data_IF_141866373711
#
_entry.id   IF_141866373711
#
_cell.length_a   1.000
_cell.length_b   1.000
_cell.length_c   1.000
_cell.angle_alpha   90.00
_cell.angle_beta   90.00
_cell.angle_gamma   90.00
#
_symmetry.space_group_name_H-M   'P 1'
#
loop_
_entity.id
_entity.type
_entity.pdbx_description
1 polymer ?
#
# COMPACT_ATOMS: atom_id res chain seq x y z
N UNK A 1 27.60 -9.31 19.89
CA UNK A 1 26.82 -8.35 19.95
C UNK A 1 27.05 -7.70 18.87
N UNK A 2 26.57 -7.92 17.57
CA UNK A 2 27.34 -7.00 16.04
C UNK A 2 26.75 -5.48 16.61
N UNK A 3 28.42 -4.44 16.54
CA UNK A 3 27.63 -3.37 16.38
C UNK A 3 26.93 -2.73 15.72
N UNK A 4 25.75 -2.13 15.77
CA UNK A 4 24.85 -1.59 14.70
C UNK A 4 25.59 -0.50 13.82
N UNK A 5 26.35 -0.86 12.72
CA UNK A 5 26.95 0.22 12.17
C UNK A 5 26.34 0.93 11.54
N UNK A 6 26.27 2.12 11.53
CA UNK A 6 25.21 3.04 10.70
C UNK A 6 26.00 3.41 9.56
N UNK A 7 25.64 3.48 7.95
CA UNK A 7 26.46 3.76 7.20
C UNK A 7 26.11 5.25 6.68
N UNK A 8 26.48 6.16 7.06
CA UNK A 8 26.58 7.32 6.87
C UNK A 8 25.60 7.47 5.65
N UNK A 9 26.22 6.86 4.55
CA UNK A 9 25.66 7.14 3.24
C UNK A 9 24.08 6.74 3.03
N UNK A 10 23.69 5.01 3.75
CA UNK A 10 22.56 4.83 3.87
C UNK A 10 21.85 5.53 5.04
N UNK A 11 22.33 6.25 5.81
CA UNK A 11 21.10 7.60 5.98
C UNK A 11 21.13 8.76 5.39
N UNK A 12 22.12 9.08 4.95
CA UNK A 12 21.90 9.96 3.79
C UNK A 12 20.44 10.14 3.20
N UNK A 13 20.94 8.53 1.97
CA UNK A 13 19.75 8.38 1.19
C UNK A 13 18.56 8.34 1.95
N UNK A 14 18.24 7.90 3.20
CA UNK A 14 17.18 7.57 3.63
C UNK A 14 16.50 9.20 3.63
N UNK A 15 17.33 10.22 4.46
CA UNK A 15 17.40 11.46 4.64
C UNK A 15 16.65 11.76 3.79
N UNK A 16 17.45 11.51 2.65
CA UNK A 16 17.21 12.10 1.13
C UNK A 16 15.88 11.84 0.54
N UNK A 17 15.35 10.90 0.59
CA UNK A 17 13.74 9.98 0.12
C UNK A 17 13.03 10.62 0.86
N UNK A 18 13.21 10.70 2.11
CA UNK A 18 12.42 11.54 3.51
C UNK A 18 11.79 13.03 2.54
N UNK A 19 13.06 13.64 2.45
CA UNK A 19 12.64 15.29 2.00
C UNK A 19 11.89 15.03 1.06
N UNK A 20 12.07 14.65 -0.25
CA UNK A 20 11.62 14.42 -1.67
C UNK A 20 10.51 13.43 -1.34
N UNK A 21 9.92 12.77 -0.36
CA UNK A 21 8.55 12.05 -0.21
C UNK A 21 7.66 13.09 0.22
N UNK A 22 8.51 13.84 1.20
CA UNK A 22 7.37 15.17 2.29
C UNK A 22 6.96 15.98 1.25
N UNK A 23 8.39 16.60 0.77
CA UNK A 23 8.02 17.51 -0.63
C UNK A 23 7.44 17.36 -1.93
N UNK A 24 6.74 16.14 -2.35
CA UNK A 24 5.77 16.08 -2.80
C UNK A 24 4.57 15.73 -2.17
N UNK A 25 4.49 15.62 -1.46
CA UNK A 25 3.32 14.91 -0.39
C UNK A 25 2.55 16.51 -0.45
N UNK A 26 3.66 17.42 0.29
CA UNK A 26 3.37 18.94 1.27
C UNK A 26 3.14 19.60 -0.47
N UNK A 27 3.58 19.29 -1.28
CA UNK A 27 3.60 20.41 -2.60
C UNK A 27 2.35 20.03 -2.89
N UNK A 28 2.17 18.91 -3.17
CA UNK A 28 0.63 18.37 -3.82
C UNK A 28 -0.36 18.91 -3.26
N UNK A 29 -0.35 18.71 -1.79
CA UNK A 29 -1.47 19.38 -1.00
C UNK A 29 -1.40 20.66 -1.14
N UNK A 30 -0.15 21.52 -1.30
CA UNK A 30 0.14 23.29 -1.06
C UNK A 30 -0.95 23.21 -2.63
N UNK A 31 -0.15 23.36 -3.63
CA UNK A 31 -0.83 23.13 -5.10
C UNK A 31 -2.38 23.32 -5.03
N UNK A 32 -3.13 21.91 -4.62
CA UNK A 32 -4.47 21.74 -4.63
C UNK A 32 -4.90 22.59 -3.48
N UNK A 33 -4.35 23.18 -2.54
CA UNK A 33 -5.47 24.39 -1.81
C UNK A 33 -5.26 25.68 -3.02
N UNK A 34 -4.46 26.05 -3.76
CA UNK A 34 -4.42 27.14 -4.56
C UNK A 34 -4.72 27.69 -5.76
N UNK A 35 -5.46 26.29 -6.35
CA UNK A 35 -6.31 26.12 -7.20
C UNK A 35 -8.14 26.06 -7.17
N UNK A 36 -8.54 26.45 -7.93
CA UNK A 36 -9.89 26.44 -7.97
C UNK A 36 -9.91 24.48 -8.76
N UNK A 37 -10.07 23.59 -8.19
CA UNK A 37 -10.72 22.19 -8.23
C UNK A 37 -11.68 22.13 -9.04
N UNK A 38 -12.19 22.05 -10.23
CA UNK A 38 -13.58 21.58 -10.86
C UNK A 38 -14.13 20.30 -9.89
N UNK A 39 -15.43 19.98 -10.24
CA UNK A 39 -16.03 19.02 -9.46
C UNK A 39 -15.63 17.65 -9.81
N UNK A 40 -15.35 17.82 -11.12
CA UNK A 40 -15.01 16.48 -12.01
C UNK A 40 -13.51 16.02 -11.50
N UNK A 41 -12.88 16.75 -11.26
CA UNK A 41 -11.40 16.63 -10.91
C UNK A 41 -10.98 16.02 -9.82
N UNK A 42 -11.94 17.23 -8.50
CA UNK A 42 -12.01 16.79 -7.42
C UNK A 42 -12.71 15.17 -6.96
N UNK A 43 -13.86 15.09 -7.64
CA UNK A 43 -14.20 13.42 -8.05
C UNK A 43 -13.13 12.10 -8.54
N UNK A 44 -12.32 12.67 -9.68
CA UNK A 44 -11.42 12.12 -9.31
C UNK A 44 -10.19 11.53 -8.67
N UNK A 45 -9.93 12.60 -7.92
CA UNK A 45 -8.90 12.58 -6.95
C UNK A 45 -9.32 11.43 -5.87
N UNK A 46 -10.80 11.42 -5.35
CA UNK A 46 -11.34 11.08 -3.94
C UNK A 46 -11.45 9.45 -4.37
N UNK A 47 -11.14 9.08 -5.83
CA UNK A 47 -11.20 7.34 -6.28
C UNK A 47 -10.13 7.00 -6.60
N UNK A 48 -8.99 8.24 -6.49
CA UNK A 48 -7.30 7.68 -6.85
C UNK A 48 -6.75 6.97 -5.98
N UNK A 49 -7.06 6.66 -4.89
CA UNK A 49 -6.32 5.81 -3.95
C UNK A 49 -6.64 4.16 -4.13
N UNK A 50 -8.10 4.19 -4.15
CA UNK A 50 -8.24 2.60 -4.86
C UNK A 50 -8.08 2.33 -5.79
N UNK A 51 -8.42 3.34 -6.80
CA UNK A 51 -8.31 2.56 -8.45
C UNK A 51 -6.18 2.49 -8.55
N UNK A 52 -5.48 3.35 -7.72
CA UNK A 52 -4.37 2.55 -8.03
C UNK A 52 -3.88 1.25 -6.90
N UNK A 53 -4.82 1.36 -6.01
CA UNK A 53 -4.17 -0.22 -5.63
C UNK A 53 -4.77 -0.98 -6.51
N UNK A 54 -6.06 -1.01 -7.15
CA UNK A 54 -6.28 -1.96 -7.80
C UNK A 54 -5.60 -2.31 -9.32
N UNK A 55 -5.09 -1.16 -9.99
CA UNK A 55 -4.08 -0.93 -11.02
C UNK A 55 -2.44 -2.06 -10.65
N UNK A 56 -2.51 -2.01 -9.14
CA UNK A 56 -0.95 -2.52 -9.22
C UNK A 56 -1.36 -3.96 -8.54
N UNK A 57 -2.26 -4.42 -7.59
CA UNK A 57 -3.04 -5.65 -7.51
C UNK A 57 -3.35 -6.33 -9.02
N UNK A 58 -4.30 -5.82 -9.45
CA UNK A 58 -4.98 -6.56 -10.82
C UNK A 58 -3.66 -7.80 -11.20
N UNK A 59 -3.15 -6.81 -11.87
CA UNK A 59 -2.39 -7.88 -12.62
C UNK A 59 -1.30 -8.72 -12.15
N UNK A 60 -0.99 -8.39 -10.69
CA UNK A 60 -0.32 -9.59 -9.51
C UNK A 60 -1.64 -10.64 -9.43
N UNK A 61 -2.75 -10.17 -9.08
CA UNK A 61 -3.84 -11.38 -8.68
C UNK A 61 -3.87 -12.00 -10.00
N UNK A 62 -4.05 -11.69 -11.17
CA UNK A 62 -4.30 -12.29 -12.66
C UNK A 62 -3.27 -13.26 -13.04
N UNK A 63 -2.52 -12.87 -12.61
CA UNK A 63 -0.84 -14.09 -12.62
C UNK A 63 -0.73 -14.51 -11.22
N UNK A 64 -1.88 -14.77 -10.73
CA UNK A 64 -1.53 -15.34 -9.38
C UNK A 64 -2.23 -16.83 -9.45
N UNK A 65 -1.73 -17.59 -8.56
CA UNK A 65 -2.18 -19.03 -8.28
C UNK A 65 -3.37 -19.26 -7.69
N UNK A 66 -3.70 -20.66 -6.72
CA UNK A 66 -5.17 -20.69 -6.27
C UNK A 66 -4.59 -20.39 -4.87
N UNK A 67 -3.52 -20.32 -4.15
CA UNK A 67 -3.42 -20.62 -3.01
C UNK A 67 -3.07 -18.51 -2.92
N UNK A 68 -2.99 -17.27 -3.58
CA UNK A 68 -3.02 -16.27 -3.58
C UNK A 68 -4.21 -16.15 -3.65
N UNK A 69 -5.48 -16.26 -4.71
CA UNK A 69 -6.71 -16.18 -4.41
C UNK A 69 -7.35 -16.34 -3.36
N UNK A 70 -7.03 -17.34 -2.91
CA UNK A 70 -7.74 -17.90 -1.50
C UNK A 70 -7.78 -17.22 -0.46
N UNK A 71 -6.27 -16.77 -0.59
CA UNK A 71 -5.65 -15.77 0.62
C UNK A 71 -6.32 -14.76 0.44
N UNK A 72 -6.27 -14.11 -0.56
CA UNK A 72 -7.19 -12.69 -1.04
C UNK A 72 -8.47 -12.40 -0.42
N UNK A 73 -9.64 -14.15 -0.98
CA UNK A 73 -10.45 -14.17 0.09
C UNK A 73 -10.77 -14.24 1.33
N UNK A 74 -9.68 -14.35 1.90
CA UNK A 74 -9.69 -14.17 3.47
C UNK A 74 -8.80 -13.19 3.88
N UNK A 75 -8.60 -12.20 3.15
CA UNK A 75 -8.32 -10.93 3.81
C UNK A 75 -9.57 -10.03 3.17
N UNK A 76 -10.20 -10.38 2.40
CA UNK A 76 -11.62 -9.61 2.30
C UNK A 76 -12.69 -10.03 3.05
N UNK A 77 -12.82 -11.31 3.54
CA UNK A 77 -13.59 -11.73 4.39
C UNK A 77 -13.60 -11.11 5.84
N UNK A 78 -12.02 -11.11 6.03
CA UNK A 78 -11.77 -10.25 7.22
C UNK A 78 -11.99 -9.11 7.53
N UNK A 79 -11.52 -8.38 6.06
CA UNK A 79 -11.79 -6.76 6.55
C UNK A 79 -12.91 -6.59 6.37
N UNK A 80 -13.58 -6.97 5.59
CA UNK A 80 -15.50 -6.60 5.59
C UNK A 80 -16.28 -7.13 6.96
N UNK A 81 -15.58 -8.08 7.68
CA UNK A 81 -16.17 -8.27 8.88
C UNK A 81 -15.57 -7.91 10.20
N UNK A 82 -14.48 -7.00 9.88
CA UNK A 82 -14.17 -6.53 11.13
C UNK A 82 -13.33 -5.23 10.90
N UNK A 83 -13.77 -4.66 10.01
CA UNK A 83 -13.17 -3.08 9.63
C UNK A 83 -11.82 -2.91 9.95
N UNK A 84 -10.77 -3.83 10.49
CA UNK A 84 -9.89 -3.60 10.78
C UNK A 84 -8.30 -4.24 10.22
N UNK A 85 -8.16 -3.16 9.55
CA UNK A 85 -6.72 -3.58 8.64
C UNK A 85 -5.63 -3.98 9.23
N UNK A 86 -5.72 -4.30 10.50
CA UNK A 86 -4.55 -4.96 11.36
C UNK A 86 -4.76 -6.40 11.03
N UNK A 87 -6.00 -6.92 11.92
CA UNK A 87 -6.45 -8.18 11.65
C UNK A 87 -6.73 -8.67 10.21
N UNK A 88 -7.14 -7.85 9.34
CA UNK A 88 -6.70 -8.56 8.42
C UNK A 88 -5.77 -8.71 7.23
N UNK A 89 -4.55 -7.69 8.02
CA UNK A 89 -3.39 -8.26 7.38
C UNK A 89 -2.58 -9.74 8.06
N UNK A 90 -2.99 -9.46 9.51
CA UNK A 90 -2.48 -10.52 10.21
C UNK A 90 -3.15 -12.34 9.04
N UNK A 91 -4.45 -12.00 9.26
CA UNK A 91 -4.99 -13.10 8.28
C UNK A 91 -4.48 -13.41 7.27
N UNK A 92 -4.01 -12.48 6.17
CA UNK A 92 -3.38 -12.66 5.14
C UNK A 92 -2.17 -13.03 4.98
N UNK A 93 -1.36 -12.64 5.70
CA UNK A 93 0.05 -13.40 5.73
C UNK A 93 0.08 -14.78 6.16
N UNK A 94 -1.02 -14.89 7.02
CA UNK A 94 -1.42 -16.35 7.83
C UNK A 94 -1.86 -17.31 6.59
N UNK A 95 -2.71 -16.86 6.03
CA UNK A 95 -3.76 -17.74 4.95
C UNK A 95 -2.50 -17.30 3.81
N UNK A 96 -1.63 -17.38 3.21
CA UNK A 96 -0.52 -16.90 2.14
C UNK A 96 0.36 -18.14 2.29
N UNK A 97 0.98 -18.17 4.04
CA UNK A 97 1.74 -18.80 4.45
C UNK A 97 1.33 -20.15 4.35
N UNK A 98 0.23 -20.50 5.07
CA UNK A 98 -0.34 -21.44 4.97
C UNK A 98 -0.94 -22.30 3.24
N UNK A 99 -1.45 -21.39 2.65
CA UNK A 99 -1.54 -22.16 1.44
C UNK A 99 -0.87 -22.58 0.13
N UNK A 100 0.27 -21.52 0.83
CA UNK A 100 1.59 -21.62 -0.04
C UNK A 100 2.24 -23.27 0.15
N UNK A 101 2.24 -23.48 1.46
CA UNK A 101 2.96 -24.84 2.43
C UNK A 101 1.85 -25.94 2.01
N UNK A 102 0.44 -26.12 1.71
CA UNK A 102 -0.14 -26.91 1.26
C UNK A 102 -0.39 -27.48 -0.05
N UNK A 103 -0.28 -26.34 -1.22
CA UNK A 103 -0.42 -26.52 -2.42
C UNK A 103 1.31 -26.47 -3.31
#
# INVERSE_FOLDING_TARGET
MSSFQLNPLVIAVIVGMSVVTYATKAGGLWLLSRINVSDRVESGLKMLPGAIIISILGPELISAGPAEWSSAAVVLLVMWRTENVLLALLCGVAAVLIFRNMM
#
